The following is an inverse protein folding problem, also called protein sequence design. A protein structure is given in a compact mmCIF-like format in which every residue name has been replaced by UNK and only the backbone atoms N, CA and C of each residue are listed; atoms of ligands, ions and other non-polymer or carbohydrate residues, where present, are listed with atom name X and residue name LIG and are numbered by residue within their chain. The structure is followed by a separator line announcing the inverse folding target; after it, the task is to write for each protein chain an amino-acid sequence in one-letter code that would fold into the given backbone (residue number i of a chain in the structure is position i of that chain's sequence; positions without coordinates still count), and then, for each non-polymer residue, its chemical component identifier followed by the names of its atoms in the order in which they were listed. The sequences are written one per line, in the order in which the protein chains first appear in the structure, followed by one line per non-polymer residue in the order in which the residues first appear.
data_IF_250559314357
#
_entry.id   IF_250559314357
#
_cell.length_a   1.000
_cell.length_b   1.000
_cell.length_c   1.000
_cell.angle_alpha   90.00
_cell.angle_beta   90.00
_cell.angle_gamma   90.00
#
_symmetry.space_group_name_H-M   'P 1'
#
loop_
_entity.id
_entity.type
_entity.pdbx_description
1 polymer ?
#
# COMPACT_ATOMS: atom_id res chain seq x y z
N UNK A 1 -6.76 7.99 -7.33
CA UNK A 1 -6.55 7.75 -8.68
C UNK A 1 -8.34 7.64 -9.47
N UNK A 2 -8.73 7.92 -9.90
CA UNK A 2 -9.45 7.29 -11.40
C UNK A 2 -8.61 7.21 -13.04
N UNK A 3 -7.94 6.13 -13.18
CA UNK A 3 -7.01 6.15 -14.29
C UNK A 3 -8.10 5.78 -15.53
N UNK A 4 -8.93 5.41 -15.59
CA UNK A 4 -10.22 4.88 -16.65
C UNK A 4 -11.30 5.24 -15.78
N UNK A 5 -12.72 5.66 -16.40
CA UNK A 5 -13.34 5.68 -16.31
C UNK A 5 -14.22 3.94 -15.38
N UNK A 6 -14.05 4.21 -14.11
CA UNK A 6 -15.37 3.03 -13.44
C UNK A 6 -13.99 2.20 -12.66
N UNK A 7 -12.39 2.27 -12.83
CA UNK A 7 -11.58 1.73 -12.44
C UNK A 7 -10.63 2.80 -11.31
N UNK A 8 -10.16 2.44 -10.44
CA UNK A 8 -9.43 3.07 -9.22
C UNK A 8 -8.26 2.30 -8.89
N UNK A 9 -6.60 3.27 -8.77
CA UNK A 9 -6.23 2.53 -7.50
C UNK A 9 -6.06 3.49 -6.19
N UNK A 10 -5.37 2.63 -5.52
CA UNK A 10 -5.40 3.70 -4.10
C UNK A 10 -3.68 4.28 -4.61
N UNK A 11 -3.21 4.32 -5.79
CA UNK A 11 -1.89 5.30 -5.38
C UNK A 11 -2.06 5.61 -7.12
N UNK A 12 -0.99 6.91 -7.02
CA UNK A 12 -0.96 7.28 -8.69
C UNK A 12 -0.42 7.05 -9.65
N UNK A 13 0.91 6.17 -8.90
CA UNK A 13 1.79 5.66 -9.81
C UNK A 13 2.31 3.93 -9.73
N UNK A 14 2.33 2.48 -10.22
CA UNK A 14 2.16 1.55 -10.07
C UNK A 14 3.81 1.24 -10.23
N UNK A 15 4.10 1.00 -9.22
CA UNK A 15 6.06 0.84 -9.22
C UNK A 15 6.08 -1.18 -8.93
N UNK A 16 6.91 -0.99 -9.30
CA UNK A 16 7.66 -2.42 -9.01
C UNK A 16 7.67 -2.89 -7.65
N UNK A 17 7.29 -4.43 -7.50
CA UNK A 17 7.89 -4.85 -5.78
C UNK A 17 6.76 -3.94 -4.64
N UNK A 18 5.45 -2.97 -5.18
CA UNK A 18 4.66 -2.47 -4.35
C UNK A 18 3.21 -3.27 -4.69
N UNK A 19 2.36 -3.26 -3.40
CA UNK A 19 1.08 -3.86 -3.42
C UNK A 19 0.22 -2.50 -3.70
N UNK A 20 -0.80 -2.81 -4.72
CA UNK A 20 -1.94 -1.68 -5.25
C UNK A 20 -3.14 -2.51 -4.74
N UNK A 21 -4.21 -1.51 -4.14
CA UNK A 21 -5.42 -2.01 -4.14
C UNK A 21 -6.05 -1.92 -5.52
N UNK A 22 -7.12 -2.30 -6.11
CA UNK A 22 -7.97 -2.23 -7.48
C UNK A 22 -9.31 -2.39 -7.22
N UNK A 23 -9.72 -0.75 -7.28
CA UNK A 23 -11.34 -1.04 -7.17
C UNK A 23 -12.39 -0.84 -8.28
N UNK A 24 -12.97 -1.64 -8.65
CA UNK A 24 -13.74 -1.71 -10.13
C UNK A 24 -15.30 -1.40 -9.79
N UNK A 25 -16.18 -0.30 -10.43
CA UNK A 25 -17.48 0.34 -10.32
C UNK A 25 -17.76 -0.54 -11.71
N UNK A 26 -17.47 -0.38 -12.80
CA UNK A 26 -18.21 -0.84 -14.06
C UNK A 26 -19.31 -1.47 -14.07
N UNK A 27 -19.18 -1.95 -15.35
CA UNK A 27 -20.10 -2.81 -16.13
C UNK A 27 -21.11 -4.27 -14.91
N UNK A 28 -20.40 -5.01 -14.18
CA UNK A 28 -20.79 -5.82 -13.68
C UNK A 28 -21.01 -5.54 -12.17
N UNK A 29 -20.30 -4.09 -11.82
CA UNK A 29 -21.01 -4.04 -10.31
C UNK A 29 -22.15 -3.50 -10.43
N UNK A 30 -22.83 -2.66 -11.61
CA UNK A 30 -23.69 -1.61 -12.19
C UNK A 30 -25.26 -3.08 -12.17
N UNK A 31 -24.09 -3.80 -13.07
CA UNK A 31 -25.71 -4.75 -12.87
C UNK A 31 -25.13 -5.97 -12.01
N UNK A 32 -25.30 -5.34 -10.50
CA UNK A 32 -25.53 -5.91 -9.44
C UNK A 32 -24.89 -7.74 -9.52
N UNK A 33 -23.93 -8.15 -10.48
CA UNK A 33 -23.46 -9.47 -10.08
C UNK A 33 -22.82 -9.92 -9.10
N UNK A 34 -22.82 -11.16 -8.36
CA UNK A 34 -22.26 -11.40 -7.09
C UNK A 34 -21.06 -11.83 -7.12
N UNK A 35 -20.67 -11.83 -8.34
CA UNK A 35 -19.02 -12.51 -8.18
C UNK A 35 -17.83 -12.19 -9.75
N UNK A 36 -16.98 -11.44 -9.19
CA UNK A 36 -16.09 -10.57 -10.30
C UNK A 36 -14.36 -11.25 -9.88
N UNK A 37 -14.59 -11.38 -11.03
CA UNK A 37 -12.77 -12.21 -10.93
C UNK A 37 -11.83 -11.40 -12.02
N UNK A 38 -10.93 -10.72 -11.50
CA UNK A 38 -9.72 -10.03 -11.64
C UNK A 38 -8.90 -10.80 -12.32
N UNK A 39 -9.12 -10.66 -13.79
CA UNK A 39 -7.73 -11.41 -14.74
C UNK A 39 -6.69 -10.59 -14.93
N UNK A 40 -5.34 -11.12 -14.63
CA UNK A 40 -4.27 -10.02 -14.72
C UNK A 40 -3.06 -10.17 -15.07
N UNK A 41 -1.90 -10.07 -15.74
CA UNK A 41 -0.88 -10.67 -16.60
C UNK A 41 0.11 -9.02 -16.77
N UNK A 42 1.35 -9.61 -16.62
CA UNK A 42 2.25 -8.77 -17.17
C UNK A 42 2.80 -8.92 -18.71
N UNK A 43 3.54 -7.32 -18.92
CA UNK A 43 3.81 -7.71 -20.25
C UNK A 43 3.37 -7.48 -21.26
N UNK A 44 3.73 -7.89 -22.35
CA UNK A 44 2.81 -8.02 -23.81
C UNK A 44 2.55 -9.38 -23.84
N UNK A 45 2.99 -10.37 -23.33
CA UNK A 45 2.93 -11.54 -23.01
C UNK A 45 2.02 -12.05 -22.13
N UNK A 46 1.53 -11.08 -21.64
CA UNK A 46 0.71 -11.91 -20.33
C UNK A 46 1.55 -12.98 -19.37
N UNK A 47 2.66 -12.41 -18.86
CA UNK A 47 3.55 -13.47 -17.93
C UNK A 47 2.82 -13.16 -16.71
N UNK A 48 3.35 -14.65 -15.93
CA UNK A 48 2.32 -14.94 -14.47
C UNK A 48 0.69 -14.58 -14.59
N UNK A 49 -0.02 -15.06 -15.46
CA UNK A 49 -0.93 -14.92 -15.54
C UNK A 49 -1.92 -15.23 -14.28
N UNK A 50 -2.97 -14.22 -13.49
CA UNK A 50 -3.60 -15.12 -12.51
C UNK A 50 -4.75 -14.14 -12.35
N UNK A 51 -5.88 -15.26 -11.92
CA UNK A 51 -7.26 -15.28 -11.11
C UNK A 51 -7.77 -14.41 -10.23
N UNK A 52 -7.95 -13.10 -10.23
CA UNK A 52 -8.19 -13.74 -8.17
C UNK A 52 -9.45 -13.10 -8.49
N UNK A 53 -10.11 -13.98 -7.58
CA UNK A 53 -11.53 -13.69 -6.92
C UNK A 53 -12.10 -11.83 -6.07
N UNK A 54 -12.78 -11.10 -6.31
CA UNK A 54 -12.58 -10.04 -5.73
C UNK A 54 -13.55 -9.62 -4.73
N UNK A 55 -13.46 -8.88 -4.01
CA UNK A 55 -14.32 -8.65 -2.76
C UNK A 55 -15.59 -8.03 -2.66
N UNK A 56 -16.56 -8.15 -2.86
CA UNK A 56 -18.12 -7.07 -3.08
C UNK A 56 -18.20 -6.05 -2.35
N UNK A 57 -17.99 -4.63 -2.03
CA UNK A 57 -18.22 -3.92 -1.38
C UNK A 57 -19.28 -3.15 -1.88
N UNK A 58 -19.62 -1.85 -0.82
CA UNK A 58 -20.62 -0.84 -0.67
C UNK A 58 -19.67 0.12 -2.26
N UNK A 59 -18.71 0.22 -2.05
CA UNK A 59 -17.88 1.24 -2.97
C UNK A 59 -17.52 0.36 -4.51
N UNK A 60 -18.15 -1.22 -4.65
CA UNK A 60 -17.28 -1.36 -5.80
C UNK A 60 -16.68 -2.90 -5.28
N UNK A 61 -16.46 -3.37 -6.78
CA UNK A 61 -15.55 -4.87 -6.36
C UNK A 61 -14.05 -4.37 -5.96
N UNK A 62 -13.22 -5.13 -5.66
CA UNK A 62 -11.76 -4.68 -4.40
C UNK A 62 -11.19 -5.90 -4.66
N UNK A 63 -9.66 -5.93 -4.96
CA UNK A 63 -8.75 -6.31 -4.76
C UNK A 63 -7.40 -5.90 -4.42
N UNK A 64 -6.25 -6.57 -3.87
CA UNK A 64 -4.91 -6.12 -3.59
C UNK A 64 -4.25 -6.96 -4.41
N UNK A 65 -3.20 -6.89 -5.22
CA UNK A 65 -2.00 -7.44 -6.16
C UNK A 65 -0.93 -6.88 -5.84
N UNK A 66 0.36 -8.00 -5.65
CA UNK A 66 1.70 -7.51 -5.64
C UNK A 66 2.14 -7.34 -7.22
N UNK A 67 2.69 -6.47 -7.31
CA UNK A 67 3.57 -5.51 -8.84
C UNK A 67 4.73 -5.90 -8.85
N UNK A 68 5.22 -7.45 -9.50
CA UNK A 68 6.13 -8.39 -9.60
C UNK A 68 7.26 -8.02 -10.68
N UNK A 69 6.63 -7.27 -11.84
CA UNK A 69 7.31 -6.79 -12.53
C UNK A 69 7.31 -5.00 -12.80
N UNK A 70 8.54 -4.85 -13.43
CA UNK A 70 8.34 -3.17 -13.91
C UNK A 70 7.82 -3.13 -15.52
N UNK A 71 7.40 -3.98 -15.69
CA UNK A 71 6.63 -4.32 -17.47
C UNK A 71 4.85 -3.52 -17.13
N UNK A 72 4.53 -3.70 -18.12
CA UNK A 72 3.07 -3.22 -18.27
C UNK A 72 2.09 -3.89 -17.67
N UNK A 73 1.57 -3.62 -16.32
CA UNK A 73 -0.02 -4.49 -15.85
C UNK A 73 -1.04 -4.22 -17.17
N UNK A 74 -1.20 -5.79 -17.17
CA UNK A 74 -2.27 -5.90 -18.60
C UNK A 74 -4.00 -6.75 -17.40
N UNK A 75 -4.85 -6.25 -17.47
CA UNK A 75 -5.51 -7.13 -16.87
C UNK A 75 -7.39 -6.82 -17.99
N UNK A 76 -8.36 -7.49 -17.24
CA UNK A 76 -9.59 -7.40 -17.50
C UNK A 76 -10.59 -8.10 -16.54
N UNK A 77 -11.76 -8.09 -16.90
CA UNK A 77 -12.77 -8.53 -15.40
C UNK A 77 -13.69 -9.66 -16.32
N UNK A 78 -14.19 -10.55 -15.75
CA UNK A 78 -15.10 -11.48 -15.85
C UNK A 78 -16.40 -11.50 -14.72
N UNK A 79 -16.89 -11.80 -14.82
CA UNK A 79 -18.00 -12.68 -14.12
C UNK A 79 -18.27 -14.24 -13.41
N UNK A 80 -19.08 -14.78 -13.24
CA UNK A 80 -19.50 -15.64 -12.58
C UNK A 80 -20.35 -16.37 -14.21
N UNK A 81 -20.88 -15.80 -15.01
CA UNK A 81 -21.56 -16.02 -16.33
C UNK A 81 -20.84 -15.86 -17.08
N UNK A 82 -19.49 -15.97 -17.24
CA UNK A 82 -18.33 -15.93 -17.96
C UNK A 82 -18.48 -14.64 -18.90
N UNK A 83 -18.69 -13.90 -18.53
CA UNK A 83 -19.26 -12.73 -19.69
C UNK A 83 -17.87 -11.66 -18.76
N UNK A 84 -16.96 -10.86 -19.65
CA UNK A 84 -15.72 -10.88 -19.76
C UNK A 84 -16.21 -8.61 -19.85
N UNK A 85 -15.40 -8.07 -19.34
CA UNK A 85 -15.38 -6.63 -19.38
C UNK A 85 -13.94 -6.42 -19.49
N UNK A 86 -13.20 -5.92 -21.06
CA UNK A 86 -12.08 -6.11 -21.31
C UNK A 86 -11.93 -4.74 -21.97
N UNK A 87 -12.56 -3.46 -21.55
CA UNK A 87 -12.10 -2.53 -22.48
C UNK A 87 -12.86 -3.06 -23.97
N UNK A 88 -13.41 -2.65 -24.55
CA UNK A 88 -13.96 -3.48 -26.10
C UNK A 88 -12.59 -3.80 -26.62
N UNK A 89 -12.32 -5.09 -26.00
CA UNK A 89 -11.45 -6.28 -26.95
C UNK A 89 -10.15 -5.36 -26.94
N UNK A 90 -9.71 -4.37 -25.57
CA UNK A 90 -7.96 -3.95 -26.27
C UNK A 90 -7.30 -4.07 -24.33
N UNK A 91 -8.43 -4.53 -23.83
CA UNK A 91 -8.02 -4.89 -22.17
C UNK A 91 -7.42 -3.58 -21.48
N UNK A 92 -7.15 -3.42 -20.36
CA UNK A 92 -6.98 -2.38 -19.18
C UNK A 92 -5.22 -2.68 -19.49
N UNK A 93 -4.48 -1.45 -19.73
CA UNK A 93 -2.96 -1.73 -19.55
C UNK A 93 -2.24 -0.33 -18.76
N UNK A 94 -2.04 -0.66 -17.97
CA UNK A 94 -0.84 0.63 -17.37
C UNK A 94 0.54 0.25 -17.25
N UNK A 95 1.46 1.28 -17.41
CA UNK A 95 2.83 1.34 -17.57
C UNK A 95 3.28 1.02 -15.58
N UNK A 96 3.97 0.29 -15.77
CA UNK A 96 4.74 -0.31 -14.06
C UNK A 96 6.35 0.63 -13.98
N UNK A 97 6.10 1.69 -13.25
CA UNK A 97 7.66 2.25 -12.78
C UNK A 97 8.70 1.19 -12.11
N UNK A 98 9.63 1.45 -12.59
CA UNK A 98 11.14 0.61 -11.98
C UNK A 98 11.41 1.53 -10.87
N UNK A 99 11.00 -0.05 -9.49
CA UNK A 99 11.74 1.01 -8.17
C UNK A 99 12.83 1.98 -8.49
N UNK A 100 13.51 2.74 -8.14
CA UNK A 100 13.85 4.14 -8.37
C UNK A 100 15.10 3.17 -7.22
N UNK A 101 16.10 2.43 -7.23
CA UNK A 101 16.95 2.63 -6.14
C UNK A 101 17.49 3.19 -6.21
N UNK A 102 17.63 5.37 -5.04
CA UNK A 102 18.48 5.59 -4.64
C UNK A 102 19.79 5.22 -4.51
N UNK A 103 20.67 5.03 -5.29
CA UNK A 103 22.01 4.49 -4.96
C UNK A 103 22.52 5.97 -4.20
N UNK A 104 22.22 6.07 -2.81
CA UNK A 104 22.96 6.89 -2.03
C UNK A 104 24.42 6.39 -2.58
N UNK A 105 24.98 7.53 -3.27
CA UNK A 105 26.37 7.17 -3.69
C UNK A 105 26.81 8.04 -2.24
N UNK A 106 27.59 7.06 -1.51
CA UNK A 106 28.18 7.73 -0.54
C UNK A 106 29.21 8.09 -1.03
N UNK A 107 29.10 9.77 -1.17
CA UNK A 107 30.66 10.42 -1.60
C UNK A 107 31.66 9.70 -0.72
N UNK A 108 33.00 9.40 -1.48
CA UNK A 108 33.83 8.87 -0.71
C UNK A 108 34.63 9.83 0.07
N UNK A 109 33.79 11.19 0.29
CA UNK A 109 34.24 11.91 1.44
C UNK A 109 34.55 10.84 2.62
N UNK A 110 35.94 11.07 3.44
CA UNK A 110 35.80 10.47 4.74
C UNK A 110 35.28 11.35 5.86
N UNK A 111 33.71 10.36 6.25
CA UNK A 111 32.71 11.20 7.34
C UNK A 111 33.68 11.27 8.53
N UNK A 112 34.04 12.68 8.77
CA UNK A 112 34.64 13.12 10.05
C UNK A 112 34.11 12.46 10.99
N UNK A 113 34.76 12.04 12.21
CA UNK A 113 34.30 11.29 12.96
C UNK A 113 33.38 12.06 13.83
N UNK A 114 33.46 13.52 13.83
CA UNK A 114 32.39 14.22 14.46
C UNK A 114 30.91 14.18 13.65
N UNK A 115 31.01 13.66 12.25
CA UNK A 115 29.56 13.75 11.69
C UNK A 115 28.69 12.62 12.30
N UNK A 116 29.48 11.32 12.20
CA UNK A 116 28.93 10.05 12.61
C UNK A 116 28.85 10.39 14.38
N UNK A 117 28.82 11.06 14.79
CA UNK A 117 29.02 11.17 16.62
C UNK A 117 27.72 11.81 16.64
N UNK A 118 27.52 12.86 15.67
CA UNK A 118 25.83 13.83 15.29
C UNK A 118 25.06 13.01 14.93
N UNK A 119 24.92 12.20 14.37
CA UNK A 119 23.86 11.54 13.70
C UNK A 119 23.28 10.80 15.41
N UNK A 120 24.21 9.74 15.65
CA UNK A 120 24.26 9.09 16.13
C UNK A 120 23.78 9.92 17.40
N UNK A 121 23.91 10.87 18.44
CA UNK A 121 23.21 11.59 19.10
C UNK A 121 21.78 12.15 19.18
N UNK A 122 21.90 12.12 17.30
CA UNK A 122 20.61 12.88 16.91
C UNK A 122 19.31 11.69 16.89
N UNK A 123 19.57 10.86 16.49
CA UNK A 123 19.12 9.64 16.96
C UNK A 123 18.87 9.00 18.49
N UNK A 124 19.77 9.14 19.43
CA UNK A 124 19.49 8.71 20.67
C UNK A 124 18.36 9.87 21.25
N UNK A 125 18.32 10.68 20.67
CA UNK A 125 17.65 11.79 21.39
C UNK A 125 16.04 12.04 20.59
N UNK A 126 15.59 11.46 19.59
CA UNK A 126 14.93 10.90 18.91
C UNK A 126 14.15 10.02 19.83
N UNK A 127 14.68 8.75 19.77
CA UNK A 127 14.45 7.55 20.82
C UNK A 127 14.10 7.76 22.47
N UNK A 128 14.77 9.12 22.98
CA UNK A 128 14.02 9.39 24.41
C UNK A 128 12.76 9.93 23.92
N UNK A 129 12.87 11.01 22.99
CA UNK A 129 11.69 11.78 23.00
C UNK A 129 10.21 10.68 22.88
N UNK A 130 10.37 9.71 21.86
CA UNK A 130 9.65 9.03 21.38
C UNK A 130 9.26 8.32 22.65
N UNK A 131 9.83 7.76 23.17
CA UNK A 131 9.82 6.99 24.94
C UNK A 131 9.00 7.74 25.73
N UNK A 132 9.60 8.98 26.17
CA UNK A 132 8.89 9.82 26.86
C UNK A 132 7.43 10.67 26.45
N UNK A 133 7.21 10.54 24.83
CA UNK A 133 5.86 10.58 24.68
C UNK A 133 4.62 9.63 24.79
N UNK A 134 5.43 8.44 24.74
CA UNK A 134 4.55 6.92 24.97
C UNK A 134 3.81 6.83 26.55
N UNK A 135 5.26 7.31 27.13
CA UNK A 135 4.95 7.51 28.77
C UNK A 135 4.18 8.22 29.26
N UNK A 136 4.08 9.46 28.09
CA UNK A 136 2.85 10.33 28.42
C UNK A 136 1.38 9.97 28.17
N UNK A 137 1.51 9.29 27.11
CA UNK A 137 0.24 9.07 26.50
C UNK A 137 -0.52 7.68 27.56
N UNK A 138 0.18 6.92 27.89
CA UNK A 138 0.51 5.88 28.56
C UNK A 138 -0.53 6.07 30.26
N UNK A 139 0.54 7.26 30.51
CA UNK A 139 0.38 7.46 32.10
C UNK A 139 -1.14 8.11 32.19
N UNK A 140 -1.26 9.74 31.38
CA UNK A 140 -2.28 10.40 32.19
C UNK A 140 -3.86 9.71 31.78
N UNK A 141 -3.86 8.92 31.09
CA UNK A 141 -5.30 8.24 31.16
C UNK A 141 -5.71 7.35 32.23
N UNK A 142 -4.38 6.96 33.35
CA UNK A 142 -4.34 6.04 34.46
C UNK A 142 -4.50 7.61 36.00
N UNK A 143 -3.99 8.64 35.35
CA UNK A 143 -4.33 9.55 36.35
C UNK A 143 -5.56 9.92 36.27
N UNK A 144 -6.19 10.31 35.12
CA UNK A 144 -7.39 10.88 34.87
C UNK A 144 -8.92 9.77 35.43
N UNK A 145 -8.58 8.60 35.14
CA UNK A 145 -9.54 7.35 35.38
C UNK A 145 -9.37 7.31 36.90
N UNK A 146 -8.56 8.03 38.00
CA UNK A 146 -8.83 8.03 39.27
C UNK A 146 -7.93 6.66 39.83
N UNK A 147 -7.43 6.10 38.83
CA UNK A 147 -7.07 4.57 39.59
C UNK A 147 -5.34 4.70 39.62
N UNK A 148 -4.67 5.78 40.10
CA UNK A 148 -3.44 5.72 40.42
C UNK A 148 -3.38 5.99 41.91
N UNK A 149 -2.99 4.75 42.64
CA UNK A 149 -2.97 4.37 44.04
C UNK A 149 -1.80 4.99 44.22
N UNK A 150 -1.65 6.26 44.62
CA UNK A 150 -0.49 6.55 45.44
C UNK A 150 0.05 5.56 46.63
N UNK A 151 1.54 4.82 46.12
CA UNK A 151 2.08 4.38 47.29
C UNK A 151 2.78 4.90 48.38
N UNK A 152 1.46 4.78 49.63
CA UNK A 152 1.63 5.67 50.67
C UNK A 152 3.62 4.88 50.80
N UNK A 153 4.10 6.10 51.47
CA UNK A 153 5.50 5.79 52.46
C UNK A 153 5.12 5.50 53.26
N UNK A 154 5.29 3.99 53.79
CA UNK A 154 5.52 3.69 55.35
C UNK A 154 6.64 4.54 55.72
N UNK A 155 6.50 5.04 56.93
CA UNK A 155 7.48 5.55 57.89
C UNK A 155 7.78 4.20 58.74
#
# INVERSE_FOLDING_TARGET
MELTKNIFFNTDKLVENSKVKISYTGKFFQDNSEKVFFHYGFGENWNNVKDIVMEKTELGFQTEIELISSETLNFCFFNENGEWDNNYNKNYVFPIEKKSVELIVLDDEPVSLGHARKLRKSYIWCKKIRLAIYKIITYLPKVISGNYKKKASEQ
#
